data_IF_413248941366
#
_entry.id   IF_413248941366
#
_cell.length_a   1.000
_cell.length_b   1.000
_cell.length_c   1.000
_cell.angle_alpha   90.00
_cell.angle_beta   90.00
_cell.angle_gamma   90.00
#
_symmetry.space_group_name_H-M   'P 1'
#
loop_
_entity.id
_entity.type
_entity.pdbx_description
1 polymer ?
#
# COMPACT_ATOMS: atom_id res chain seq x y z
N UNK A 1 -20.24 -4.85 -27.49
CA UNK A 1 -19.93 -5.69 -26.41
C UNK A 1 -20.39 -4.95 -25.20
N UNK A 2 -21.67 -5.54 -24.09
CA UNK A 2 -22.29 -5.41 -23.47
C UNK A 2 -21.77 -5.25 -22.20
N UNK A 3 -22.09 -4.81 -20.98
CA UNK A 3 -21.60 -4.37 -19.89
C UNK A 3 -21.78 -6.00 -19.01
N UNK A 4 -22.45 -6.32 -19.47
CA UNK A 4 -22.79 -8.08 -18.94
C UNK A 4 -22.30 -9.10 -19.51
N UNK A 5 -21.47 -8.23 -20.88
CA UNK A 5 -20.28 -9.20 -22.04
C UNK A 5 -19.26 -9.34 -20.75
N UNK A 6 -19.24 -8.19 -20.15
CA UNK A 6 -17.44 -7.79 -20.09
C UNK A 6 -17.54 -8.42 -18.77
N UNK A 7 -18.49 -8.42 -18.21
CA UNK A 7 -18.37 -9.09 -16.02
C UNK A 7 -18.77 -10.59 -16.34
N UNK A 8 -19.12 -11.12 -17.54
CA UNK A 8 -19.30 -12.74 -17.73
C UNK A 8 -18.47 -13.15 -18.60
N UNK A 9 -17.05 -12.02 -18.45
CA UNK A 9 -15.99 -12.72 -19.85
C UNK A 9 -15.46 -13.30 -18.58
N UNK A 10 -15.14 -14.82 -18.94
CA UNK A 10 -14.75 -16.04 -18.32
C UNK A 10 -13.26 -16.54 -19.20
N UNK A 11 -12.63 -17.16 -18.20
CA UNK A 11 -11.52 -17.58 -18.41
C UNK A 11 -11.28 -18.19 -19.98
N UNK A 12 -12.38 -18.38 -20.90
CA UNK A 12 -12.22 -18.36 -22.04
C UNK A 12 -11.33 -17.12 -23.12
N UNK A 13 -11.65 -15.98 -23.04
CA UNK A 13 -11.65 -15.01 -22.84
C UNK A 13 -9.65 -14.76 -22.94
N UNK A 14 -9.20 -15.45 -21.95
CA UNK A 14 -7.57 -15.71 -22.21
C UNK A 14 -7.13 -16.65 -23.02
N UNK A 15 -7.83 -17.50 -23.49
CA UNK A 15 -6.80 -18.66 -24.45
C UNK A 15 -6.22 -18.35 -25.63
N UNK A 16 -5.98 -17.15 -26.56
CA UNK A 16 -5.38 -16.51 -27.05
C UNK A 16 -4.82 -15.24 -26.20
N UNK A 17 -4.63 -14.92 -24.94
CA UNK A 17 -3.76 -14.64 -24.48
C UNK A 17 -2.31 -14.04 -24.81
N UNK A 18 -2.05 -13.02 -25.32
CA UNK A 18 -0.61 -12.61 -25.50
C UNK A 18 -0.20 -11.00 -24.62
N UNK A 19 0.99 -11.17 -23.92
CA UNK A 19 1.55 -10.00 -23.67
C UNK A 19 1.66 -9.11 -23.95
N UNK A 20 2.25 -8.93 -25.26
CA UNK A 20 2.50 -7.51 -26.00
C UNK A 20 1.47 -6.83 -26.17
N UNK A 21 0.42 -7.50 -27.36
CA UNK A 21 -0.84 -7.19 -27.60
C UNK A 21 -1.69 -6.60 -26.10
N UNK A 22 -1.69 -7.18 -25.18
CA UNK A 22 -2.02 -6.36 -24.15
C UNK A 22 -1.52 -4.99 -24.05
N UNK A 23 -0.22 -5.37 -23.64
CA UNK A 23 0.70 -4.01 -23.50
C UNK A 23 0.15 -2.89 -23.96
N UNK A 24 0.11 -2.99 -25.50
CA UNK A 24 0.26 -2.22 -26.79
C UNK A 24 -1.44 -1.63 -26.62
N UNK A 25 -1.98 -2.57 -26.21
CA UNK A 25 -3.65 -2.46 -25.73
C UNK A 25 -3.75 -1.27 -24.90
N UNK A 26 -2.81 -0.48 -24.11
CA UNK A 26 -2.68 0.40 -22.94
C UNK A 26 -3.05 -0.41 -21.57
N UNK A 27 -3.19 -1.89 -21.27
CA UNK A 27 -3.06 -2.47 -20.18
C UNK A 27 -1.67 -2.07 -19.28
N UNK A 28 -2.12 -1.56 -17.89
CA UNK A 28 -1.41 -1.57 -16.57
C UNK A 28 -0.32 -2.36 -17.23
N UNK A 29 0.65 -2.81 -16.53
CA UNK A 29 1.75 -3.51 -16.34
C UNK A 29 1.42 -4.66 -14.91
N UNK A 30 0.83 -4.43 -14.14
CA UNK A 30 0.32 -4.92 -13.38
C UNK A 30 -0.86 -5.81 -13.64
N UNK A 31 -2.27 -5.41 -14.47
CA UNK A 31 -3.12 -6.30 -14.80
C UNK A 31 -2.66 -7.30 -15.61
N UNK A 32 -1.54 -6.55 -16.97
CA UNK A 32 -1.03 -7.77 -17.56
C UNK A 32 -0.45 -9.32 -17.22
N UNK A 33 0.40 -8.84 -16.52
CA UNK A 33 1.05 -9.69 -15.13
C UNK A 33 -0.47 -10.68 -14.50
N UNK A 34 -1.17 -10.09 -14.23
CA UNK A 34 -2.61 -10.72 -13.34
C UNK A 34 -2.92 -12.01 -14.45
N UNK A 35 -3.49 -11.24 -15.48
CA UNK A 35 -3.63 -12.16 -17.02
C UNK A 35 -2.88 -12.84 -17.36
N UNK A 36 -1.85 -12.98 -17.71
CA UNK A 36 -0.33 -14.12 -17.74
C UNK A 36 -0.48 -15.23 -16.96
N UNK A 37 -0.57 -14.62 -15.25
CA UNK A 37 -0.61 -15.73 -14.61
C UNK A 37 -1.64 -16.65 -14.71
N UNK A 38 -3.05 -16.35 -15.04
CA UNK A 38 -4.27 -16.89 -15.44
C UNK A 38 -4.39 -17.72 -16.61
N UNK A 39 -3.54 -17.10 -17.66
CA UNK A 39 -3.55 -18.10 -18.78
C UNK A 39 -2.75 -18.88 -18.60
N UNK A 40 -0.85 -18.64 -18.03
CA UNK A 40 0.03 -19.48 -17.88
C UNK A 40 -0.86 -21.07 -16.42
N UNK A 41 -1.67 -20.75 -15.78
CA UNK A 41 -2.35 -21.88 -15.37
C UNK A 41 -3.13 -22.49 -15.65
N UNK A 42 -4.25 -21.92 -16.93
CA UNK A 42 -5.17 -22.77 -17.01
C UNK A 42 -4.85 -23.46 -18.98
N UNK A 43 -4.19 -22.59 -19.37
CA UNK A 43 -3.90 -23.05 -21.00
C UNK A 43 -2.25 -23.34 -21.17
N UNK A 44 -1.50 -22.84 -20.54
CA UNK A 44 0.16 -22.96 -20.21
C UNK A 44 0.31 -24.79 -19.56
N UNK A 45 1.63 -25.01 -20.32
CA UNK A 45 2.20 -26.22 -20.37
C UNK A 45 2.45 -26.85 -18.46
N UNK A 46 1.64 -28.11 -17.97
CA UNK A 46 1.43 -28.54 -17.09
C UNK A 46 1.47 -29.94 -16.98
N UNK A 47 2.39 -31.14 -15.80
CA UNK A 47 2.00 -32.14 -15.86
C UNK A 47 0.83 -32.75 -15.12
N UNK A 48 -0.20 -31.50 -14.83
CA UNK A 48 -1.61 -32.10 -14.62
C UNK A 48 -2.34 -31.54 -15.54
N UNK A 49 -2.37 -32.49 -16.48
CA UNK A 49 -3.27 -31.99 -17.54
C UNK A 49 -4.64 -32.21 -17.50
N UNK A 50 -5.15 -33.53 -16.78
CA UNK A 50 -6.47 -33.70 -16.28
C UNK A 50 -6.89 -32.34 -15.75
N UNK A 51 -6.42 -32.26 -14.49
CA UNK A 51 -6.83 -31.10 -13.68
C UNK A 51 -6.78 -30.03 -14.06
N UNK A 52 -6.26 -29.77 -15.38
CA UNK A 52 -6.43 -28.07 -16.10
C UNK A 52 -7.16 -27.82 -17.19
N UNK A 53 -7.94 -29.37 -17.42
CA UNK A 53 -8.62 -29.35 -18.27
C UNK A 53 -10.02 -29.60 -17.20
N UNK A 54 -10.00 -29.95 -16.44
CA UNK A 54 -11.40 -29.87 -15.17
C UNK A 54 -11.52 -28.19 -14.55
N UNK A 55 -10.51 -28.10 -14.71
CA UNK A 55 -10.33 -26.82 -13.91
C UNK A 55 -10.83 -25.67 -14.90
N UNK A 56 -10.58 -25.73 -16.19
CA UNK A 56 -10.85 -24.84 -17.29
C UNK A 56 -12.01 -24.92 -17.42
N UNK A 57 -13.28 -26.47 -17.65
CA UNK A 57 -14.24 -26.89 -17.64
C UNK A 57 -15.05 -25.96 -16.79
N UNK A 58 -15.04 -26.08 -15.10
CA UNK A 58 -15.54 -25.74 -14.42
C UNK A 58 -14.86 -24.14 -13.78
N UNK A 59 -14.03 -23.34 -14.76
CA UNK A 59 -13.93 -21.88 -14.42
C UNK A 59 -14.70 -21.42 -15.57
N UNK A 60 -15.56 -21.90 -16.65
CA UNK A 60 -16.42 -21.25 -17.09
C UNK A 60 -17.67 -20.56 -16.71
N UNK A 61 -17.75 -19.38 -16.93
CA UNK A 61 -18.51 -18.33 -16.68
C UNK A 61 -18.42 -17.92 -15.33
N UNK A 62 -16.91 -18.37 -14.72
CA UNK A 62 -16.80 -17.63 -13.79
C UNK A 62 -15.74 -15.68 -14.24
N UNK A 63 -16.12 -15.10 -13.38
CA UNK A 63 -15.66 -13.54 -13.98
C UNK A 63 -13.64 -13.59 -13.45
N UNK A 64 -12.84 -13.10 -14.43
CA UNK A 64 -11.74 -13.22 -15.27
C UNK A 64 -11.03 -12.41 -13.42
N UNK A 65 -11.64 -11.60 -11.96
CA UNK A 65 -11.30 -10.92 -11.63
C UNK A 65 -11.07 -11.80 -10.04
N UNK A 66 -12.39 -12.72 -9.99
CA UNK A 66 -12.27 -13.80 -9.09
C UNK A 66 -11.25 -14.68 -9.62
N UNK A 67 -10.95 -14.87 -10.94
CA UNK A 67 -9.77 -16.22 -11.48
C UNK A 67 -8.22 -15.97 -10.90
N UNK A 68 -8.36 -14.17 -11.49
CA UNK A 68 -6.94 -13.37 -10.77
C UNK A 68 -6.58 -13.75 -9.43
N UNK A 69 -7.96 -13.39 -8.30
CA UNK A 69 -7.77 -13.77 -7.24
C UNK A 69 -7.70 -15.14 -6.24
N UNK A 70 -7.52 -15.84 -7.32
CA UNK A 70 -7.25 -17.30 -6.74
C UNK A 70 -6.25 -17.49 -7.25
N UNK A 71 -5.85 -16.99 -8.15
CA UNK A 71 -4.32 -17.03 -8.83
C UNK A 71 -3.17 -16.22 -8.13
N UNK A 72 -3.61 -15.79 -7.60
CA UNK A 72 -2.58 -14.66 -6.59
C UNK A 72 -2.25 -15.38 -5.38
N UNK A 73 -3.65 -15.81 -4.92
CA UNK A 73 -3.63 -16.18 -3.64
C UNK A 73 -2.72 -17.94 -3.26
N UNK A 74 -3.21 -18.50 -4.33
CA UNK A 74 -2.37 -19.80 -4.57
C UNK A 74 -0.72 -19.40 -4.77
N UNK A 75 -0.17 -18.72 -4.76
CA UNK A 75 0.99 -17.81 -4.86
C UNK A 75 1.72 -18.70 -3.47
N UNK A 76 0.90 -18.26 -2.58
CA UNK A 76 1.63 -18.59 -0.80
C UNK A 76 1.07 -20.58 -0.51
N UNK A 77 0.86 -21.02 -1.87
CA UNK A 77 0.87 -22.46 -1.28
C UNK A 77 1.90 -23.21 -1.49
N UNK A 78 2.65 -24.25 -0.74
CA UNK A 78 3.58 -24.82 -1.38
C UNK A 78 3.36 -26.22 -2.15
N UNK A 79 4.21 -26.59 -3.12
CA UNK A 79 3.54 -27.73 -3.18
C UNK A 79 2.74 -27.98 -5.12
N UNK A 80 3.26 -28.59 -6.00
CA UNK A 80 2.89 -28.46 -6.94
C UNK A 80 0.77 -28.36 -6.89
N UNK A 81 1.02 -30.36 -6.38
CA UNK A 81 -0.19 -31.23 -6.52
C UNK A 81 -1.40 -30.47 -5.44
N UNK A 82 -0.96 -29.86 -4.54
CA UNK A 82 -1.62 -29.24 -3.34
C UNK A 82 -2.28 -27.68 -3.87
N UNK A 83 -1.94 -26.91 -5.07
CA UNK A 83 -2.26 -25.89 -6.07
C UNK A 83 -3.09 -26.17 -6.38
N UNK A 84 -2.83 -26.77 -7.04
CA UNK A 84 -4.46 -27.98 -8.18
C UNK A 84 -5.20 -28.65 -7.54
N UNK A 85 -5.20 -29.18 -6.46
CA UNK A 85 -6.49 -29.43 -5.45
C UNK A 85 -6.71 -28.53 -4.87
N UNK A 86 -6.37 -26.67 -4.51
CA UNK A 86 -7.01 -26.07 -4.31
C UNK A 86 -7.59 -25.43 -5.12
N UNK A 87 -6.69 -25.33 -5.89
CA UNK A 87 -7.25 -24.43 -7.45
C UNK A 87 -8.62 -25.10 -7.95
N UNK A 88 -9.03 -26.58 -8.00
CA UNK A 88 -10.29 -26.71 -8.43
C UNK A 88 -10.89 -26.87 -7.19
N UNK A 89 -11.06 -26.90 -6.23
CA UNK A 89 -12.07 -26.76 -5.06
C UNK A 89 -12.58 -25.26 -5.50
N UNK A 90 -11.59 -23.78 -5.64
CA UNK A 90 -12.09 -22.68 -5.47
C UNK A 90 -12.75 -22.36 -6.75
N UNK A 91 -12.20 -23.06 -7.63
CA UNK A 91 -13.03 -22.40 -9.09
C UNK A 91 -14.27 -22.98 -9.35
N UNK A 92 -14.70 -24.53 -8.37
CA UNK A 92 -16.15 -24.93 -8.34
C UNK A 92 -16.59 -24.42 -7.57
N UNK A 93 -16.13 -22.96 -6.67
CA UNK A 93 -17.18 -22.58 -5.33
C UNK A 93 -17.81 -21.65 -6.07
N UNK A 94 -19.31 -21.60 -6.98
CA UNK A 94 -20.14 -20.67 -7.49
C UNK A 94 -20.41 -19.50 -6.37
N UNK A 95 -20.26 -18.32 -5.95
CA UNK A 95 -20.39 -17.05 -5.01
C UNK A 95 -19.99 -15.90 -5.57
N UNK A 96 -20.32 -15.34 -4.39
CA UNK A 96 -19.52 -13.72 -4.98
C UNK A 96 -17.90 -13.64 -4.68
N UNK A 97 -17.59 -12.54 -5.10
CA UNK A 97 -15.64 -12.13 -4.66
C UNK A 97 -15.49 -12.56 -3.01
N UNK A 98 -17.00 -11.94 -2.28
CA UNK A 98 -16.54 -11.88 -0.87
C UNK A 98 -16.37 -13.52 -0.45
N UNK A 99 -17.48 -14.18 -0.73
CA UNK A 99 -17.83 -15.28 -0.67
C UNK A 99 -16.41 -16.95 -0.72
N UNK A 100 -16.32 -16.22 -1.99
CA UNK A 100 -14.49 -16.83 -2.81
C UNK A 100 -13.56 -16.37 -1.63
N UNK A 101 -13.58 -15.23 -1.43
CA UNK A 101 -12.58 -14.31 -0.51
C UNK A 101 -12.43 -15.31 0.98
N UNK A 102 -13.40 -15.44 1.62
CA UNK A 102 -14.08 -16.26 2.75
C UNK A 102 -13.39 -17.38 2.36
N UNK A 103 -13.48 -18.42 1.46
CA UNK A 103 -13.48 -19.53 1.30
C UNK A 103 -11.82 -19.92 0.51
N UNK A 104 -10.91 -19.21 0.36
CA UNK A 104 -9.38 -19.08 0.17
C UNK A 104 -8.93 -18.97 1.41
N UNK A 105 -9.61 -17.79 2.36
CA UNK A 105 -8.91 -17.60 3.64
C UNK A 105 -8.94 -19.05 5.04
N UNK A 106 -10.36 -20.05 4.46
CA UNK A 106 -10.41 -20.71 5.21
C UNK A 106 -9.19 -22.48 4.68
N UNK A 107 -8.53 -22.16 3.42
CA UNK A 107 -8.11 -23.45 2.62
C UNK A 107 -6.45 -23.09 2.45
N UNK A 108 -6.46 -21.48 2.15
CA UNK A 108 -4.78 -21.27 2.84
C UNK A 108 -4.74 -20.49 3.72
N UNK A 109 -4.36 -21.39 4.87
CA UNK A 109 -3.52 -20.44 5.95
C UNK A 109 -2.09 -19.71 5.81
N UNK A 110 -2.74 -18.78 5.50
CA UNK A 110 -0.60 -17.77 5.46
C UNK A 110 -0.92 -17.25 6.80
N UNK A 111 0.30 -17.56 7.24
CA UNK A 111 0.86 -16.90 8.15
C UNK A 111 0.70 -15.13 8.52
N UNK A 112 0.43 -14.91 9.20
CA UNK A 112 0.65 -13.39 9.15
C UNK A 112 1.46 -12.60 9.77
N UNK A 113 2.11 -12.50 9.14
CA UNK A 113 3.42 -11.51 9.06
C UNK A 113 3.29 -10.25 10.14
N UNK A 114 3.69 -10.54 11.38
CA UNK A 114 3.78 -8.86 12.21
C UNK A 114 4.28 -7.76 11.32
N UNK A 115 3.61 -6.74 11.39
CA UNK A 115 4.43 -5.38 10.47
C UNK A 115 5.70 -5.27 11.05
N UNK A 116 6.93 -4.95 10.56
CA UNK A 116 7.77 -3.93 11.24
C UNK A 116 7.75 -3.00 11.79
N UNK A 117 8.27 -2.57 12.84
CA UNK A 117 8.33 -1.53 13.40
C UNK A 117 8.69 -0.30 12.50
N UNK A 118 7.95 0.98 12.73
CA UNK A 118 8.05 1.92 12.03
C UNK A 118 7.39 2.92 11.67
N UNK A 119 8.20 3.91 11.48
CA UNK A 119 7.84 5.51 12.28
C UNK A 119 7.81 6.25 10.41
N UNK A 120 7.18 6.73 9.91
CA UNK A 120 7.10 7.35 8.71
C UNK A 120 6.28 8.85 8.69
N UNK A 121 6.81 9.55 8.24
CA UNK A 121 6.44 10.84 8.48
C UNK A 121 5.74 11.30 6.65
N UNK A 122 4.56 12.30 6.53
CA UNK A 122 3.89 12.97 5.18
C UNK A 122 4.77 13.72 5.09
N UNK A 123 4.31 14.16 3.49
CA UNK A 123 4.98 15.24 3.02
C UNK A 123 4.35 16.81 4.02
N UNK A 124 5.20 18.08 3.81
CA UNK A 124 4.34 19.15 4.55
C UNK A 124 3.06 19.72 3.81
N UNK A 125 1.98 19.86 4.18
CA UNK A 125 0.98 20.25 3.50
C UNK A 125 0.10 21.33 4.66
N UNK A 126 0.20 22.65 4.14
CA UNK A 126 -0.17 23.45 4.78
C UNK A 126 0.43 23.90 5.93
N UNK A 127 1.44 23.70 6.70
CA UNK A 127 2.49 23.78 7.90
C UNK A 127 2.19 22.63 8.87
N UNK A 128 1.59 22.00 8.19
CA UNK A 128 1.12 20.38 8.94
C UNK A 128 1.84 19.06 8.09
N UNK A 129 1.99 18.17 9.06
CA UNK A 129 2.80 16.65 8.42
C UNK A 129 2.16 15.88 9.85
N UNK A 130 2.04 14.56 8.84
CA UNK A 130 1.01 13.36 9.65
C UNK A 130 2.31 12.57 9.73
N UNK A 131 2.48 12.39 11.11
CA UNK A 131 3.60 10.81 11.99
C UNK A 131 2.85 9.67 11.68
N UNK A 132 2.93 8.26 11.39
CA UNK A 132 2.67 7.59 11.33
C UNK A 132 3.51 5.99 12.05
N UNK A 133 2.92 5.87 13.63
CA UNK A 133 3.72 5.02 13.81
C UNK A 133 3.26 3.35 13.91
N UNK A 134 3.94 2.61 13.73
CA UNK A 134 3.66 1.39 14.17
C UNK A 134 5.01 0.78 15.06
N UNK A 135 4.68 -0.13 15.78
CA UNK A 135 5.45 -0.61 17.27
C UNK A 135 4.15 -1.44 17.76
N UNK A 136 5.07 -2.15 19.05
CA UNK A 136 4.50 -3.05 19.72
C UNK A 136 3.04 -2.85 20.38
N UNK A 137 2.24 -3.58 20.16
CA UNK A 137 0.72 -3.42 20.97
C UNK A 137 1.01 -3.17 22.04
N UNK A 138 1.21 -3.87 23.07
CA UNK A 138 1.11 -3.59 24.03
C UNK A 138 1.71 -1.74 24.49
N UNK A 139 3.18 -1.62 23.87
CA UNK A 139 3.16 -0.41 24.29
C UNK A 139 2.49 0.88 23.57
N UNK A 140 2.15 0.69 22.71
CA UNK A 140 0.85 1.97 21.63
C UNK A 140 -0.23 1.65 22.43
N UNK A 141 -0.91 0.37 22.84
CA UNK A 141 -1.64 0.31 24.03
C UNK A 141 -1.97 0.87 25.34
N UNK A 142 -0.60 0.68 26.13
CA UNK A 142 -0.25 1.63 27.04
C UNK A 142 -0.08 3.63 26.59
N UNK A 143 0.91 3.75 26.21
CA UNK A 143 0.13 5.18 24.95
C UNK A 143 -1.19 5.40 25.09
N UNK A 144 -1.60 5.02 24.33
CA UNK A 144 -3.30 5.15 24.33
C UNK A 144 -3.83 5.33 25.26
N UNK A 145 -3.52 4.99 26.10
CA UNK A 145 -4.16 4.50 27.23
C UNK A 145 -3.86 5.79 28.18
N UNK A 146 -2.37 5.98 28.13
CA UNK A 146 -2.35 7.10 29.15
C UNK A 146 -2.89 8.74 28.24
N UNK A 147 -2.54 8.38 26.83
CA UNK A 147 -3.45 10.18 26.01
C UNK A 147 -4.60 10.08 26.61
N UNK A 148 -5.74 8.84 26.77
CA UNK A 148 -6.78 9.28 26.75
C UNK A 148 -7.35 9.43 28.20
N UNK A 149 -6.46 9.22 29.53
CA UNK A 149 -6.53 9.58 30.83
C UNK A 149 -5.91 11.10 30.83
N UNK A 150 -5.57 11.38 29.89
CA UNK A 150 -5.06 12.86 29.92
C UNK A 150 -5.90 14.40 29.19
N UNK A 151 -6.48 13.72 28.09
CA UNK A 151 -8.13 14.82 28.15
C UNK A 151 -9.31 14.64 28.20
N UNK A 152 -9.88 16.13 27.98
CA UNK A 152 -11.07 16.08 28.60
C UNK A 152 -12.18 15.29 28.02
N UNK A 153 -13.15 14.58 28.02
CA UNK A 153 -14.46 14.01 27.41
C UNK A 153 -15.22 15.10 26.56
N UNK A 154 -15.38 16.16 27.17
CA UNK A 154 -16.04 17.27 26.64
C UNK A 154 -15.53 17.78 25.11
N UNK A 155 -14.34 17.68 24.80
CA UNK A 155 -14.06 17.86 23.98
C UNK A 155 -13.33 17.08 23.17
N UNK A 156 -12.73 17.53 21.41
CA UNK A 156 -12.27 16.22 20.35
C UNK A 156 -11.37 15.62 20.96
N UNK A 157 -11.29 14.62 21.44
CA UNK A 157 -10.19 13.68 21.83
C UNK A 157 -9.07 13.58 21.00
N UNK A 158 -9.18 13.54 19.26
CA UNK A 158 -8.19 13.69 18.73
C UNK A 158 -7.10 15.01 18.92
N UNK A 159 -7.61 15.97 18.25
CA UNK A 159 -6.24 17.09 18.49
C UNK A 159 -5.59 16.95 19.88
N UNK A 160 -6.19 16.86 21.24
CA UNK A 160 -5.84 16.78 22.52
C UNK A 160 -5.06 16.20 22.57
N UNK A 161 -4.76 14.23 22.27
CA UNK A 161 -4.20 13.50 22.41
C UNK A 161 -3.04 13.77 21.53
N UNK A 162 -3.13 14.84 20.27
CA UNK A 162 -2.01 14.59 19.72
C UNK A 162 -1.18 16.12 20.38
N UNK A 163 -2.02 17.11 21.12
CA UNK A 163 -0.79 17.88 22.21
C UNK A 163 -0.27 17.77 22.94
N UNK A 164 -0.66 16.73 23.52
CA UNK A 164 -0.34 15.79 24.92
C UNK A 164 0.76 14.83 24.35
N UNK A 165 0.66 14.45 23.41
CA UNK A 165 1.22 13.31 22.93
C UNK A 165 2.96 14.01 22.72
N UNK A 166 2.93 15.55 21.92
CA UNK A 166 3.84 16.61 21.61
C UNK A 166 4.17 17.42 23.19
N UNK A 167 3.11 17.38 23.84
CA UNK A 167 3.93 17.86 25.25
C UNK A 167 4.89 16.82 25.94
N UNK A 168 4.76 15.68 26.14
CA UNK A 168 5.29 14.71 26.95
C UNK A 168 6.52 14.53 26.25
N UNK A 169 6.44 14.92 24.66
CA UNK A 169 7.84 14.80 23.99
C UNK A 169 8.42 15.56 24.38
N UNK A 170 8.16 16.68 25.00
CA UNK A 170 8.75 18.18 24.69
C UNK A 170 9.37 18.39 26.02
N UNK A 171 8.35 17.96 27.01
CA UNK A 171 8.77 17.74 28.81
C UNK A 171 9.90 17.46 29.35
N UNK A 172 10.72 16.68 28.97
CA UNK A 172 11.82 16.03 29.21
C UNK A 172 13.10 15.83 27.98
N UNK A 173 13.94 15.32 28.15
CA UNK A 173 15.30 15.56 27.17
C UNK A 173 15.19 14.84 26.10
N UNK A 174 13.89 14.42 25.46
CA UNK A 174 13.56 13.72 24.36
C UNK A 174 13.95 14.66 22.93
N UNK A 175 12.98 15.67 23.11
CA UNK A 175 13.02 16.45 21.40
C UNK A 175 13.73 17.95 22.21
N UNK A 176 14.72 18.28 21.78
CA UNK A 176 15.46 19.53 22.26
C UNK A 176 14.71 20.63 21.39
N UNK A 177 13.79 21.48 21.47
CA UNK A 177 13.71 22.63 20.53
C UNK A 177 15.27 23.19 19.51
N UNK A 178 14.80 23.01 18.33
CA UNK A 178 15.92 23.23 17.46
C UNK A 178 15.82 24.77 17.39
N UNK A 179 17.36 25.33 18.23
CA UNK A 179 17.41 26.89 17.97
C UNK A 179 17.09 27.33 16.51
N UNK A 180 16.06 28.48 16.03
CA UNK A 180 16.61 28.79 14.68
C UNK A 180 17.74 29.52 14.66
N UNK A 181 18.21 29.38 13.89
CA UNK A 181 19.64 29.44 13.21
C UNK A 181 19.02 30.22 12.08
N UNK A 182 19.06 31.73 11.58
CA UNK A 182 18.79 31.52 10.54
C UNK A 182 20.52 31.98 9.54
N UNK A 183 20.00 31.28 8.75
CA UNK A 183 21.45 31.38 7.99
C UNK A 183 20.87 32.48 6.41
N UNK A 184 21.80 33.74 7.00
CA UNK A 184 21.32 34.51 5.94
C UNK A 184 22.46 34.68 4.40
N UNK A 185 21.77 34.52 3.63
CA UNK A 185 22.54 34.17 2.01
C UNK A 185 22.54 35.91 1.87
N UNK A 186 24.54 36.55 1.42
CA UNK A 186 24.55 37.66 1.04
C UNK A 186 25.02 37.40 -0.61
N UNK A 187 24.19 37.58 -1.56
CA UNK A 187 25.02 37.39 -2.72
C UNK A 187 26.23 38.43 -3.07
N UNK A 188 27.40 37.55 -4.23
CA UNK A 188 28.87 38.18 -3.43
C UNK A 188 28.19 39.71 -3.84
N UNK A 189 27.95 40.40 -5.11
CA UNK A 189 27.56 41.66 -5.25
C UNK A 189 27.02 42.62 -4.43
N UNK A 190 26.26 42.22 -3.40
CA UNK A 190 25.63 42.73 -2.49
C UNK A 190 26.87 42.76 -1.31
N UNK A 191 27.22 42.06 -0.93
CA UNK A 191 28.86 41.84 0.18
C UNK A 191 29.70 42.98 -0.18
N UNK A 192 30.32 42.97 -1.51
CA UNK A 192 30.71 43.67 -2.01
C UNK A 192 30.66 45.67 -1.86
N UNK A 193 29.20 45.54 -2.45
CA UNK A 193 28.59 47.04 -2.19
C UNK A 193 28.45 47.01 -0.86
N UNK A 194 28.26 46.56 0.50
CA UNK A 194 28.26 46.35 1.70
C UNK A 194 29.54 47.04 2.55
N UNK A 195 30.56 46.10 1.69
CA UNK A 195 32.28 46.74 2.11
C UNK A 195 32.56 47.97 1.50
N UNK A 196 32.30 48.50 0.61
CA UNK A 196 32.31 49.72 0.03
C UNK A 196 31.57 50.97 0.85
N UNK A 197 30.97 50.39 1.81
CA UNK A 197 29.79 51.39 2.35
C UNK A 197 28.57 51.60 1.70
N UNK A 198 28.47 51.32 0.64
CA UNK A 198 26.98 51.76 -0.27
C UNK A 198 26.24 50.54 -0.92
N UNK A 199 26.01 50.19 0.80
CA UNK A 199 25.19 48.62 0.77
C UNK A 199 24.09 49.44 1.50
N UNK A 200 23.28 50.87 1.40
CA UNK A 200 22.14 51.04 2.29
C UNK A 200 21.00 50.57 2.14
N UNK A 201 20.80 49.66 0.90
CA UNK A 201 19.75 49.00 0.53
C UNK A 201 19.96 47.62 -0.04
N UNK A 202 20.23 46.65 0.77
CA UNK A 202 20.74 45.21 0.32
C UNK A 202 19.00 44.25 0.66
N UNK A 203 18.85 43.77 -0.27
CA UNK A 203 17.87 42.85 0.37
C UNK A 203 18.35 41.22 0.51
N UNK A 204 18.56 40.54 1.95
CA UNK A 204 19.23 39.40 2.41
C UNK A 204 18.00 38.11 2.25
N UNK A 205 18.86 37.04 2.32
CA UNK A 205 17.91 35.76 2.07
C UNK A 205 17.79 35.21 3.22
N UNK A 206 17.16 34.82 4.37
CA UNK A 206 17.04 33.82 5.36
C UNK A 206 16.32 32.65 4.80
N UNK A 207 17.13 31.30 4.91
CA UNK A 207 16.35 30.11 5.14
C UNK A 207 17.13 29.53 6.41
N UNK A 208 15.99 28.47 6.93
CA UNK A 208 16.07 27.88 7.76
C UNK A 208 16.74 25.98 7.70
N UNK A 209 17.50 25.80 6.48
CA UNK A 209 17.85 24.60 6.19
C UNK A 209 16.33 23.77 6.13
N UNK A 210 15.22 23.85 6.19
CA UNK A 210 14.26 22.89 5.88
C UNK A 210 13.98 22.62 5.24
N UNK A 211 14.10 23.34 3.86
CA UNK A 211 13.69 23.33 2.67
C UNK A 211 14.92 23.35 1.52
#
# INVERSE_FOLDING_TARGET
MNFTDFVTAGVGMLADFDRDIAMSAGLSTGRVRDLARVHHAYYGPTQFTRKQQDALAAAEGMPVDQLIHIEKKLLAVEGAAERWRIRLDLVRHRGSYRALTKRIKRLIKQPVKPAPPSCRFSRSKAGMRTMILTYNERDLADLEHLLRKLIDADDPAAAQMAHTLIGILRDGKGIPKANFRPIILVPIADWTRIQSGTGDEVTLICTDGTT
#
